data_IF_267863680888
#
_entry.id   IF_267863680888
#
_cell.length_a   1.000
_cell.length_b   1.000
_cell.length_c   1.000
_cell.angle_alpha   90.00
_cell.angle_beta   90.00
_cell.angle_gamma   90.00
#
_symmetry.space_group_name_H-M   'P 1'
#
loop_
_entity.id
_entity.type
_entity.pdbx_description
1 polymer ?
#
# COMPACT_ATOMS: atom_id res chain seq x y z
N UNK A 1 -1.66 74.42 -20.50
CA UNK A 1 -1.59 73.19 -21.28
C UNK A 1 -1.13 72.25 -21.23
N UNK A 2 -2.55 71.20 -21.05
CA UNK A 2 -2.42 70.18 -20.35
C UNK A 2 -1.46 69.16 -20.97
N UNK A 3 -0.36 68.39 -20.79
CA UNK A 3 0.11 66.84 -21.12
C UNK A 3 -0.61 65.97 -20.72
N UNK A 4 -1.27 65.49 -21.12
CA UNK A 4 -1.93 63.93 -20.99
C UNK A 4 -0.82 62.87 -21.38
N UNK A 5 -0.46 62.18 -20.18
CA UNK A 5 0.98 61.10 -20.52
C UNK A 5 0.04 59.97 -20.26
N UNK A 6 -0.19 59.56 -22.28
CA UNK A 6 -0.72 58.21 -22.44
C UNK A 6 0.23 57.36 -21.50
N UNK A 7 -0.11 56.68 -20.69
CA UNK A 7 0.43 55.51 -19.93
C UNK A 7 -0.46 54.45 -20.28
N UNK A 8 0.19 53.29 -21.52
CA UNK A 8 -0.36 51.98 -22.21
C UNK A 8 0.08 51.30 -20.91
N UNK A 9 -0.57 50.75 -20.08
CA UNK A 9 -0.08 49.42 -19.43
C UNK A 9 -0.70 48.30 -20.22
N UNK A 10 0.34 47.97 -20.92
CA UNK A 10 0.10 46.40 -21.35
C UNK A 10 0.47 45.43 -20.13
N UNK A 11 -0.77 45.08 -20.12
CA UNK A 11 -0.69 43.59 -18.78
C UNK A 11 -0.07 42.47 -20.24
N UNK A 12 0.67 42.36 -19.90
CA UNK A 12 0.87 41.04 -20.76
C UNK A 12 0.71 39.66 -19.55
N UNK A 13 -0.86 39.57 -20.49
CA UNK A 13 -1.12 38.25 -19.73
C UNK A 13 -0.51 37.14 -19.97
N UNK A 14 0.69 36.48 -18.89
CA UNK A 14 1.42 35.28 -19.05
C UNK A 14 0.26 33.89 -18.37
N UNK A 15 -0.18 34.08 -19.49
CA UNK A 15 -1.60 32.53 -18.90
C UNK A 15 -0.72 31.51 -18.95
N UNK A 16 -0.12 31.26 -17.63
CA UNK A 16 0.15 30.21 -16.60
C UNK A 16 -0.39 28.70 -17.26
N UNK A 17 -0.58 28.52 -18.34
CA UNK A 17 -1.56 26.82 -18.15
C UNK A 17 -0.89 26.07 -17.58
N UNK A 18 -1.21 25.90 -16.24
CA UNK A 18 -1.19 24.99 -15.51
C UNK A 18 -1.30 23.26 -16.11
N UNK A 19 -0.44 22.87 -16.91
CA UNK A 19 -0.66 21.59 -17.66
C UNK A 19 -0.81 20.76 -16.07
N UNK A 20 -1.97 20.34 -15.45
CA UNK A 20 -2.54 19.10 -14.58
C UNK A 20 -2.18 17.98 -15.65
N UNK A 21 -0.98 17.58 -15.31
CA UNK A 21 -0.93 16.03 -15.72
C UNK A 21 -2.10 14.98 -15.36
N UNK A 22 -2.98 15.13 -16.09
CA UNK A 22 -4.20 13.92 -15.53
C UNK A 22 -3.77 13.05 -15.23
N UNK A 23 -4.12 12.24 -13.68
CA UNK A 23 -4.08 10.93 -13.42
C UNK A 23 -4.46 10.46 -14.30
N UNK A 24 -4.32 8.84 -14.35
CA UNK A 24 -4.91 7.84 -14.92
C UNK A 24 -5.18 6.77 -13.88
N UNK A 25 -6.97 6.33 -14.01
CA UNK A 25 -6.85 5.08 -12.80
C UNK A 25 -6.29 4.38 -14.01
N UNK A 26 -5.97 3.14 -12.61
CA UNK A 26 -5.29 1.77 -13.04
C UNK A 26 -6.06 0.81 -12.06
N UNK A 27 -7.35 -0.01 -12.54
CA UNK A 27 -8.19 -0.96 -11.61
C UNK A 27 -7.69 -2.18 -11.17
N UNK A 28 -6.64 -2.29 -10.16
CA UNK A 28 -6.54 -3.37 -9.23
C UNK A 28 -7.74 -4.50 -8.79
N UNK A 29 -8.60 -4.84 -9.30
CA UNK A 29 -10.03 -5.46 -8.89
C UNK A 29 -9.44 -7.27 -9.52
N UNK A 30 -10.03 -7.73 -8.81
CA UNK A 30 -10.40 -9.23 -8.72
C UNK A 30 -10.98 -9.56 -10.11
N UNK A 31 -10.81 -11.00 -10.95
CA UNK A 31 -11.39 -11.23 -12.11
C UNK A 31 -12.87 -11.92 -11.96
N UNK A 32 -13.62 -11.45 -10.80
CA UNK A 32 -14.97 -11.95 -11.10
C UNK A 32 -14.95 -13.20 -10.16
N UNK A 33 -14.31 -13.79 -9.12
CA UNK A 33 -13.66 -14.96 -8.76
C UNK A 33 -15.17 -14.81 -7.46
N UNK A 34 -15.23 -16.43 -7.51
CA UNK A 34 -16.10 -16.90 -6.42
C UNK A 34 -15.31 -18.14 -5.16
N UNK A 35 -14.84 -17.49 -4.18
CA UNK A 35 -14.54 -18.37 -3.28
C UNK A 35 -15.82 -19.15 -2.91
N UNK A 36 -15.15 -20.33 -2.10
CA UNK A 36 -16.09 -21.33 -1.59
C UNK A 36 -15.59 -21.83 -0.13
N UNK A 37 -15.04 -21.19 0.14
CA UNK A 37 -13.66 -21.50 1.70
C UNK A 37 -13.91 -20.17 2.73
N UNK A 38 -13.98 -20.27 3.43
CA UNK A 38 -13.91 -19.43 4.55
C UNK A 38 -12.35 -18.93 4.41
N UNK A 39 -12.19 -18.19 5.28
CA UNK A 39 -10.21 -17.67 5.27
C UNK A 39 -9.45 -17.83 4.00
N UNK A 40 -10.24 -17.71 3.24
CA UNK A 40 -9.38 -17.78 1.73
C UNK A 40 -8.87 -16.68 1.05
N UNK A 41 -7.43 -16.61 0.99
CA UNK A 41 -6.91 -15.72 0.73
C UNK A 41 -6.47 -15.89 -0.93
N UNK A 42 -6.78 -14.74 -2.07
CA UNK A 42 -6.49 -14.49 -3.34
C UNK A 42 -5.61 -14.05 -3.38
N UNK A 43 -4.88 -14.39 -4.62
CA UNK A 43 -4.32 -13.48 -5.25
C UNK A 43 -4.49 -13.62 -6.62
N UNK A 44 -4.01 -11.74 -7.28
CA UNK A 44 -3.90 -11.96 -8.78
C UNK A 44 -2.73 -10.85 -9.30
N UNK A 45 -1.85 -11.60 -10.08
CA UNK A 45 -1.05 -10.09 -10.70
C UNK A 45 -1.24 -9.94 -11.69
N UNK A 46 -1.31 -8.24 -11.77
CA UNK A 46 -0.80 -7.24 -13.21
C UNK A 46 0.34 -6.89 -13.25
N UNK A 47 0.80 -7.17 -14.64
CA UNK A 47 1.66 -6.68 -14.99
C UNK A 47 2.00 -4.84 -15.22
N UNK A 48 3.29 -4.37 -14.62
CA UNK A 48 3.07 -3.12 -14.64
C UNK A 48 4.73 -2.63 -15.87
N UNK A 49 4.46 -2.42 -16.49
CA UNK A 49 5.17 -1.72 -18.20
C UNK A 49 6.81 -1.76 -17.64
N UNK A 50 7.93 -2.16 -18.06
CA UNK A 50 8.88 -2.64 -17.85
C UNK A 50 10.01 -1.35 -18.65
N UNK A 51 9.19 -0.79 -19.38
CA UNK A 51 10.41 0.77 -20.14
C UNK A 51 9.90 1.77 -19.97
N UNK A 52 9.15 1.67 -18.85
CA UNK A 52 8.83 3.34 -18.40
C UNK A 52 8.18 2.98 -17.21
N UNK A 53 8.75 3.91 -15.86
CA UNK A 53 8.31 4.20 -14.44
C UNK A 53 7.39 4.74 -14.50
N UNK A 54 5.99 4.65 -13.44
CA UNK A 54 5.04 5.33 -13.37
C UNK A 54 5.13 5.75 -11.73
N UNK A 55 4.00 6.35 -11.39
CA UNK A 55 4.31 6.79 -9.55
C UNK A 55 2.63 6.38 -9.38
N UNK A 56 2.37 5.50 -8.66
CA UNK A 56 0.94 5.68 -7.75
C UNK A 56 0.60 6.83 -6.58
N UNK A 57 -0.38 8.03 -6.75
CA UNK A 57 -0.35 8.93 -6.00
C UNK A 57 -1.30 9.08 -5.02
N UNK A 58 -2.61 8.02 -5.35
CA UNK A 58 -3.63 7.47 -4.31
C UNK A 58 -4.10 6.14 -5.01
N UNK A 59 -5.22 5.60 -3.77
CA UNK A 59 -5.56 4.53 -3.73
C UNK A 59 -7.07 4.54 -3.17
N UNK A 60 -8.22 4.54 -4.20
CA UNK A 60 -9.20 4.24 -4.08
C UNK A 60 -10.13 2.75 -3.66
N UNK A 61 -10.55 2.48 -2.73
CA UNK A 61 -10.82 1.21 -2.33
C UNK A 61 -12.07 1.08 -3.39
N UNK A 62 -12.51 -0.13 -4.11
CA UNK A 62 -13.45 -0.83 -4.92
C UNK A 62 -14.00 -2.17 -3.72
N UNK A 63 -14.29 -1.81 -2.69
CA UNK A 63 -14.84 -3.27 -1.83
C UNK A 63 -15.85 -2.59 -0.88
N UNK A 64 -16.29 -3.30 -0.20
CA UNK A 64 -16.78 -3.52 1.23
C UNK A 64 -16.30 -4.85 2.29
N UNK A 65 -16.17 -4.31 3.66
CA UNK A 65 -15.67 -5.18 4.21
C UNK A 65 -16.66 -6.55 4.53
N UNK A 66 -17.81 -6.48 4.16
CA UNK A 66 -19.11 -7.54 3.77
C UNK A 66 -18.38 -8.68 2.88
N UNK A 67 -17.42 -8.32 1.52
CA UNK A 67 -17.32 -9.48 1.17
C UNK A 67 -15.48 -9.63 0.84
N UNK A 68 -15.07 -8.29 1.14
CA UNK A 68 -13.00 -7.99 1.56
C UNK A 68 -13.14 -7.90 2.84
N UNK A 69 -12.76 -8.89 3.73
CA UNK A 69 -12.24 -8.49 4.82
C UNK A 69 -11.20 -7.55 5.24
N UNK A 70 -9.78 -7.96 4.57
CA UNK A 70 -9.09 -6.88 4.05
C UNK A 70 -8.22 -6.91 2.52
N UNK A 71 -7.58 -6.04 1.90
CA UNK A 71 -6.78 -5.62 0.83
C UNK A 71 -5.76 -5.51 1.11
N UNK A 72 -4.36 -6.22 0.52
CA UNK A 72 -3.33 -5.90 0.10
C UNK A 72 -2.66 -5.74 -1.14
N UNK A 73 -1.63 -4.84 -1.44
CA UNK A 73 -0.92 -4.89 -2.32
C UNK A 73 0.65 -5.42 -2.60
N UNK A 74 0.97 -5.77 -3.31
CA UNK A 74 2.66 -5.79 -3.12
C UNK A 74 2.97 -5.28 -4.34
N UNK A 75 4.38 -5.21 -4.33
CA UNK A 75 5.21 -5.12 -5.54
C UNK A 75 5.79 -6.07 -5.93
N UNK A 76 6.19 -7.14 -6.50
CA UNK A 76 7.07 -8.03 -7.09
C UNK A 76 7.50 -7.74 -8.10
N UNK A 77 9.03 -8.39 -8.19
CA UNK A 77 9.57 -8.98 -9.39
C UNK A 77 9.01 -9.72 -10.16
N UNK A 78 8.11 -10.76 -9.90
CA UNK A 78 7.48 -11.88 -10.32
C UNK A 78 6.35 -12.50 -9.23
N UNK A 79 5.35 -12.55 -9.94
CA UNK A 79 4.40 -12.86 -9.02
C UNK A 79 4.09 -14.21 -8.82
N UNK A 80 3.65 -14.60 -7.14
CA UNK A 80 3.68 -15.81 -7.02
C UNK A 80 3.29 -16.97 -7.78
N UNK A 81 2.23 -16.89 -8.58
CA UNK A 81 1.78 -17.94 -9.50
C UNK A 81 1.40 -17.08 -11.31
N UNK A 82 1.43 -17.68 -12.02
CA UNK A 82 1.28 -16.93 -13.43
C UNK A 82 0.98 -18.45 -14.28
N UNK A 83 -0.21 -17.79 -15.69
CA UNK A 83 -0.32 -18.59 -16.35
C UNK A 83 -0.18 -18.08 -17.37
N UNK A 84 0.28 -18.29 -18.88
CA UNK A 84 0.54 -17.18 -20.23
C UNK A 84 -0.48 -17.12 -21.11
N UNK A 85 -1.25 -17.85 -21.18
CA UNK A 85 -2.70 -17.55 -21.40
C UNK A 85 -3.37 -16.92 -20.64
N UNK A 86 -3.71 -16.99 -19.20
CA UNK A 86 -4.47 -16.11 -18.38
C UNK A 86 -4.09 -15.59 -17.51
N UNK A 87 -3.29 -13.84 -17.93
CA UNK A 87 -2.78 -13.24 -17.24
C UNK A 87 -3.25 -12.10 -16.29
N UNK A 88 -4.33 -12.66 -15.58
CA UNK A 88 -5.43 -12.29 -14.61
C UNK A 88 -5.73 -13.70 -13.71
N UNK A 89 -4.70 -14.75 -13.67
CA UNK A 89 -4.67 -16.01 -12.95
C UNK A 89 -4.59 -15.72 -11.37
N UNK A 90 -5.74 -16.74 -10.93
CA UNK A 90 -5.82 -16.56 -9.48
C UNK A 90 -5.59 -17.88 -9.13
N UNK A 91 -4.56 -17.31 -7.38
CA UNK A 91 -4.49 -18.51 -7.26
C UNK A 91 -4.53 -18.26 -5.26
N UNK A 92 -4.37 -18.98 -4.30
CA UNK A 92 -4.27 -18.95 -3.23
C UNK A 92 -3.18 -18.20 -2.58
N UNK A 93 -2.67 -17.45 -2.32
CA UNK A 93 -1.56 -16.51 -1.83
C UNK A 93 -0.91 -17.47 -0.35
N UNK A 94 -1.62 -18.71 0.50
CA UNK A 94 -1.03 -19.57 1.10
C UNK A 94 -0.71 -19.04 2.39
N UNK A 95 -1.06 -17.87 2.39
CA UNK A 95 -1.03 -17.28 4.20
C UNK A 95 -1.74 -18.29 4.95
N UNK A 96 -2.65 -19.10 4.70
CA UNK A 96 -3.69 -20.22 5.65
C UNK A 96 -3.18 -21.56 5.65
N UNK A 97 -2.30 -22.07 6.38
CA UNK A 97 -1.77 -23.47 6.35
C UNK A 97 -2.32 -24.53 5.83
N UNK A 98 -3.81 -24.22 6.09
CA UNK A 98 -5.10 -25.46 6.50
C UNK A 98 -6.02 -25.18 4.98
N UNK A 99 -5.97 -23.91 4.32
CA UNK A 99 -6.84 -23.65 3.74
C UNK A 99 -6.90 -24.52 2.35
N UNK A 100 -7.66 -25.31 2.24
CA UNK A 100 -8.23 -26.67 0.64
C UNK A 100 -8.95 -25.55 -0.14
N UNK A 101 -8.54 -24.72 -0.59
CA UNK A 101 -9.03 -23.73 -1.74
C UNK A 101 -9.01 -24.68 -2.87
N UNK A 102 -9.86 -24.15 -3.71
CA UNK A 102 -9.78 -24.89 -5.28
C UNK A 102 -8.92 -23.88 -6.08
N UNK A 103 -8.31 -23.36 -5.74
CA UNK A 103 -7.05 -22.42 -6.07
C UNK A 103 -5.59 -22.77 -6.36
N UNK A 104 -4.85 -22.72 -7.03
CA UNK A 104 -3.52 -23.44 -7.04
C UNK A 104 -2.82 -22.21 -6.26
N UNK A 105 -1.96 -23.10 -5.14
CA UNK A 105 -1.36 -22.51 -3.59
C UNK A 105 0.13 -21.95 -4.33
N UNK A 106 0.21 -20.82 -3.87
CA UNK A 106 1.89 -19.97 -4.11
C UNK A 106 1.68 -18.75 -3.44
N UNK A 107 2.77 -18.39 -2.98
CA UNK A 107 3.27 -17.29 -2.05
C UNK A 107 2.74 -15.85 -2.61
N UNK A 108 2.58 -14.89 -2.18
CA UNK A 108 1.85 -13.55 -2.69
C UNK A 108 3.14 -13.05 -3.70
N UNK A 109 4.65 -12.99 -3.58
CA UNK A 109 5.67 -13.14 -4.79
C UNK A 109 6.64 -14.10 -5.10
N UNK A 110 6.82 -14.60 -5.82
CA UNK A 110 7.72 -15.42 -6.36
C UNK A 110 9.58 -14.93 -5.58
N UNK A 111 9.34 -13.25 -6.29
CA UNK A 111 10.71 -13.03 -6.01
C UNK A 111 10.58 -11.46 -5.46
N UNK A 112 10.97 -10.87 -5.11
CA UNK A 112 11.06 -9.69 -4.93
C UNK A 112 9.77 -8.51 -4.16
N UNK A 113 9.40 -9.30 -3.47
CA UNK A 113 8.40 -8.95 -2.55
C UNK A 113 8.31 -8.09 -1.41
N UNK A 114 7.45 -6.63 -1.81
CA UNK A 114 7.38 -5.09 -0.55
C UNK A 114 6.11 -5.08 -0.77
N UNK A 115 5.68 -5.03 0.31
CA UNK A 115 4.32 -3.81 0.77
C UNK A 115 3.76 -2.53 0.03
N UNK A 116 3.02 -2.49 -0.34
CA UNK A 116 2.61 -0.86 -0.87
C UNK A 116 1.48 -0.39 0.09
N UNK A 117 0.49 -1.01 -0.01
CA UNK A 117 -0.66 -0.53 0.22
C UNK A 117 -1.40 -1.65 1.34
N UNK A 118 -2.13 -1.08 2.43
CA UNK A 118 -3.16 -2.05 2.53
C UNK A 118 -4.69 -1.61 2.77
N UNK A 119 -5.64 -1.93 3.04
CA UNK A 119 -6.94 -2.03 3.23
C UNK A 119 -7.61 -2.39 4.17
N UNK A 120 -8.24 -2.42 4.90
CA UNK A 120 -9.39 -3.18 5.88
C UNK A 120 -10.76 -2.09 6.42
N UNK A 121 -11.75 -2.62 6.85
CA UNK A 121 -12.48 -2.74 7.82
C UNK A 121 -13.16 -0.68 6.83
N UNK A 122 -13.63 -1.15 5.67
CA UNK A 122 -13.98 0.05 5.01
C UNK A 122 -13.12 1.59 4.93
N UNK A 123 -12.12 1.51 5.24
CA UNK A 123 -11.33 2.12 4.88
C UNK A 123 -11.50 2.92 4.41
N UNK A 124 -11.51 4.47 4.32
CA UNK A 124 -11.58 5.77 3.44
C UNK A 124 -9.98 5.43 2.12
N UNK A 125 -10.61 6.04 0.79
CA UNK A 125 -9.55 6.44 -0.13
C UNK A 125 -8.49 7.11 0.87
N UNK A 126 -7.12 6.53 0.53
CA UNK A 126 -5.87 7.26 0.77
C UNK A 126 -5.55 7.60 -0.16
N UNK A 127 -5.04 9.14 -0.44
CA UNK A 127 -4.50 10.15 -0.83
C UNK A 127 -2.80 10.55 -0.47
N UNK A 128 -2.01 10.05 -0.99
CA UNK A 128 -0.76 10.16 -0.65
C UNK A 128 -0.55 11.98 -0.84
N UNK A 129 0.42 12.70 0.50
CA UNK A 129 0.76 13.76 0.36
C UNK A 129 1.73 14.53 -0.72
N UNK A 130 0.76 15.91 -0.95
CA UNK A 130 1.24 16.62 -2.44
C UNK A 130 2.85 16.21 -2.80
N UNK A 131 3.45 15.96 -3.62
CA UNK A 131 4.38 15.11 -4.51
C UNK A 131 5.06 14.47 -4.11
N UNK A 132 4.07 13.11 -3.46
CA UNK A 132 4.99 12.13 -2.89
C UNK A 132 4.15 10.79 -3.91
N UNK A 133 4.56 9.88 -4.30
CA UNK A 133 4.41 8.68 -4.77
C UNK A 133 5.15 7.29 -5.07
N UNK A 134 4.48 6.51 -5.05
CA UNK A 134 5.29 5.28 -5.07
C UNK A 134 5.88 4.37 -6.50
N UNK A 135 7.12 4.98 -6.80
CA UNK A 135 7.70 4.30 -8.11
C UNK A 135 7.55 2.49 -7.92
N UNK A 136 6.73 2.53 -9.38
CA UNK A 136 6.26 1.03 -10.31
C UNK A 136 6.38 0.69 -11.65
N UNK A 137 7.29 -0.10 -11.96
CA UNK A 137 7.60 -0.24 -13.43
C UNK A 137 9.27 0.49 -13.70
N UNK A 138 9.76 -0.03 -14.47
CA UNK A 138 11.14 1.06 -15.13
C UNK A 138 12.20 0.10 -14.63
N UNK A 139 12.80 0.82 -13.59
CA UNK A 139 13.81 0.25 -12.94
C UNK A 139 13.69 0.48 -11.15
N UNK A 140 12.54 0.22 -11.06
CA UNK A 140 11.87 0.46 -9.71
C UNK A 140 12.21 -0.79 -8.85
N UNK A 141 12.52 -2.35 -9.64
CA UNK A 141 11.95 -3.02 -8.68
C UNK A 141 10.60 -4.24 -9.08
N UNK A 142 10.00 -3.48 -9.34
CA UNK A 142 8.67 -4.07 -9.36
C UNK A 142 8.25 -3.74 -10.63
N UNK A 143 7.97 -5.05 -10.90
CA UNK A 143 7.86 -5.19 -12.51
C UNK A 143 5.97 -5.65 -12.44
N UNK A 144 5.60 -5.94 -11.10
CA UNK A 144 4.30 -6.75 -10.75
C UNK A 144 3.50 -6.13 -9.75
N UNK A 145 2.56 -5.77 -9.67
CA UNK A 145 1.55 -5.41 -8.45
C UNK A 145 0.56 -6.78 -8.38
N UNK A 146 0.85 -7.42 -7.58
CA UNK A 146 0.16 -8.69 -6.38
C UNK A 146 -1.15 -7.88 -5.99
N UNK A 147 -2.33 -7.95 -6.21
CA UNK A 147 -3.52 -7.91 -5.37
C UNK A 147 -3.91 -9.38 -4.73
N UNK A 148 -3.99 -9.02 -3.12
CA UNK A 148 -4.06 -10.14 -2.43
C UNK A 148 -5.67 -9.41 -1.33
N UNK A 149 -6.64 -10.33 -1.66
CA UNK A 149 -8.21 -10.25 -0.65
C UNK A 149 -8.11 -11.25 -0.16
N UNK A 150 -8.17 -11.16 1.61
CA UNK A 150 -9.01 -11.99 2.34
C UNK A 150 -10.63 -12.11 2.30
N UNK A 151 -10.93 -13.24 2.24
CA UNK A 151 -12.40 -13.30 1.85
C UNK A 151 -12.75 -14.50 3.76
N UNK A 152 -12.91 -13.55 4.78
CA UNK A 152 -12.63 -14.33 5.64
C UNK A 152 -14.38 -14.67 5.99
N UNK A 153 -15.57 -15.13 5.22
CA UNK A 153 -17.10 -15.12 5.35
C UNK A 153 -17.50 -15.55 3.43
N UNK A 154 -17.44 -16.60 3.06
CA UNK A 154 -17.49 -16.84 1.73
C UNK A 154 -19.78 -17.41 1.25
N UNK A 155 -20.00 -17.43 2.28
CA UNK A 155 -21.53 -17.63 2.17
C UNK A 155 -22.16 -17.00 1.53
N UNK A 156 -22.17 -15.62 0.68
CA UNK A 156 -22.61 -15.13 0.33
C UNK A 156 -22.26 -15.58 -1.52
N UNK A 157 -20.95 -16.22 -1.56
CA UNK A 157 -20.92 -16.96 -3.07
C UNK A 157 -20.98 -18.70 -3.37
N UNK A 158 -21.95 -19.19 -1.94
CA UNK A 158 -22.03 -20.83 -2.40
C UNK A 158 -23.14 -21.00 -3.15
N UNK A 159 -24.35 -20.00 -3.56
CA UNK A 159 -25.36 -20.20 -4.28
C UNK A 159 -24.94 -20.52 -5.97
N UNK A 160 -23.77 -20.01 -6.06
CA UNK A 160 -23.93 -19.97 -7.55
C UNK A 160 -23.19 -18.85 -8.35
N UNK A 161 -24.15 -17.36 -8.24
CA UNK A 161 -24.79 -16.73 -8.58
C UNK A 161 -23.64 -15.19 -8.39
N UNK A 162 -23.33 -15.03 -7.01
CA UNK A 162 -22.65 -13.95 -6.76
C UNK A 162 -21.45 -14.26 -7.35
N UNK A 163 -20.64 -13.49 -7.91
CA UNK A 163 -18.97 -13.26 -8.35
C UNK A 163 -18.43 -11.58 -7.85
N UNK A 164 -17.27 -11.98 -7.16
CA UNK A 164 -16.33 -10.50 -7.13
C UNK A 164 -15.42 -9.96 -7.56
N UNK A 165 -15.48 -8.69 -7.42
CA UNK A 165 -14.94 -7.87 -8.44
C UNK A 165 -13.33 -6.67 -7.15
N UNK A 166 -14.01 -7.05 -6.01
CA UNK A 166 -13.42 -6.56 -4.60
C UNK A 166 -11.75 -5.82 -5.27
N UNK A 167 -11.44 -4.84 -5.08
CA UNK A 167 -9.88 -4.30 -5.35
C UNK A 167 -9.73 -3.15 -4.90
N UNK A 168 -8.66 -2.62 -5.45
CA UNK A 168 -8.15 -0.90 -5.25
C UNK A 168 -8.27 -0.27 -6.57
N UNK A 169 -8.53 0.85 -7.13
CA UNK A 169 -8.08 1.69 -8.20
C UNK A 169 -7.31 2.61 -7.82
N UNK A 170 -6.14 2.43 -8.67
CA UNK A 170 -4.92 3.39 -8.41
C UNK A 170 -4.97 4.79 -9.25
N UNK A 171 -4.80 5.71 -8.94
CA UNK A 171 -4.48 6.75 -9.87
C UNK A 171 -3.28 7.06 -10.22
N UNK A 172 -2.70 6.92 -11.31
CA UNK A 172 -1.38 6.84 -11.57
C UNK A 172 -0.97 8.23 -12.61
N UNK A 173 0.46 9.00 -11.89
CA UNK A 173 1.08 9.61 -12.92
C UNK A 173 1.79 9.56 -13.67
N UNK A 174 2.74 9.86 -14.80
CA UNK A 174 3.42 9.12 -15.49
C UNK A 174 5.14 9.69 -14.53
N UNK A 175 5.78 8.83 -15.29
CA UNK A 175 7.12 8.74 -14.33
C UNK A 175 8.20 10.29 -14.77
N UNK A 176 7.85 10.74 -15.98
CA UNK A 176 8.82 11.96 -16.21
C UNK A 176 7.92 13.39 -15.81
N UNK A 177 6.51 12.98 -15.03
CA UNK A 177 5.68 14.59 -14.31
C UNK A 177 6.70 14.99 -13.23
N UNK A 178 7.12 16.76 -13.32
CA UNK A 178 7.25 17.46 -12.23
C UNK A 178 6.21 17.29 -10.98
N UNK A 179 5.21 16.42 -10.89
CA UNK A 179 4.71 16.56 -9.74
C UNK A 179 5.25 15.88 -8.47
N UNK A 180 5.74 14.63 -8.81
CA UNK A 180 6.18 13.99 -7.81
C UNK A 180 7.55 14.31 -7.31
N UNK A 181 8.18 14.88 -5.74
CA UNK A 181 9.33 15.61 -5.92
C UNK A 181 9.75 14.44 -4.98
N UNK A 182 8.57 13.08 -4.43
CA UNK A 182 9.44 12.22 -3.41
C UNK A 182 8.97 10.61 -3.63
N UNK A 183 9.49 9.67 -3.39
CA UNK A 183 9.23 8.82 -3.10
C UNK A 183 8.69 8.25 -1.99
N UNK A 184 7.45 6.99 -2.24
CA UNK A 184 6.56 6.87 -0.90
C UNK A 184 7.58 5.16 -1.34
N UNK A 185 7.63 4.91 0.44
CA UNK A 185 7.79 3.56 0.34
C UNK A 185 7.62 3.13 2.05
N UNK A 186 7.42 1.59 2.13
CA UNK A 186 7.05 1.25 3.30
C UNK A 186 8.30 0.67 3.71
N UNK A 187 8.45 0.89 5.55
CA UNK A 187 9.49 0.54 6.18
C UNK A 187 9.17 -0.34 7.04
N UNK A 188 8.96 -2.30 7.11
CA UNK A 188 7.92 -2.93 7.97
C UNK A 188 8.84 -3.70 9.38
N UNK A 189 8.44 -3.26 10.00
CA UNK A 189 8.98 -3.84 11.42
C UNK A 189 8.49 -5.26 11.71
N UNK A 190 8.48 -6.34 11.87
CA UNK A 190 8.35 -7.60 12.16
C UNK A 190 8.97 -7.62 13.65
N UNK A 191 8.00 -8.90 13.93
CA UNK A 191 8.39 -9.28 15.19
C UNK A 191 7.78 -10.76 15.50
N UNK A 192 8.60 -11.80 16.16
CA UNK A 192 7.57 -13.05 16.29
C UNK A 192 8.47 -13.69 17.93
N UNK A 193 7.60 -14.73 18.41
CA UNK A 193 8.25 -15.34 19.42
C UNK A 193 6.59 -16.44 19.73
N UNK A 194 6.77 -16.79 21.06
CA UNK A 194 5.49 -17.53 21.85
C UNK A 194 4.92 -16.69 22.90
N UNK A 195 3.28 -16.60 22.91
CA UNK A 195 2.63 -16.59 23.90
C UNK A 195 2.10 -17.62 24.59
N UNK A 196 2.96 -18.02 26.04
CA UNK A 196 2.25 -18.99 26.93
C UNK A 196 1.00 -18.23 27.06
N UNK A 197 -0.08 -20.02 27.54
CA UNK A 197 -1.21 -19.85 27.71
C UNK A 197 -1.85 -18.48 29.10
N UNK A 198 -2.45 -17.47 28.82
CA UNK A 198 -3.01 -16.85 29.93
C UNK A 198 -1.75 -16.30 30.48
N UNK A 199 -0.57 -15.48 30.07
CA UNK A 199 0.71 -14.63 30.35
C UNK A 199 0.64 -14.21 29.16
N UNK A 200 1.39 -12.92 29.62
CA UNK A 200 1.17 -11.09 28.95
C UNK A 200 2.76 -11.39 28.43
N UNK A 201 3.01 -11.28 26.96
CA UNK A 201 3.69 -11.11 26.76
C UNK A 201 4.36 -9.98 25.70
N UNK A 202 5.68 -9.65 25.73
CA UNK A 202 5.64 -8.19 24.80
C UNK A 202 6.80 -8.40 23.52
N UNK A 203 6.62 -8.12 22.66
CA UNK A 203 7.46 -8.46 21.19
C UNK A 203 8.31 -7.36 20.77
N UNK A 204 9.38 -7.76 20.35
CA UNK A 204 10.45 -6.27 20.15
C UNK A 204 10.86 -6.18 18.74
N UNK A 205 11.50 -5.25 18.48
CA UNK A 205 11.47 -5.16 16.70
C UNK A 205 12.78 -4.02 17.36
N UNK A 206 13.93 -3.95 16.59
CA UNK A 206 15.06 -2.62 16.27
C UNK A 206 15.85 -2.68 15.42
N UNK A 207 16.20 -1.63 14.18
CA UNK A 207 16.82 -1.86 13.16
C UNK A 207 17.05 -0.50 13.29
N UNK A 208 18.99 -0.21 12.96
CA UNK A 208 19.46 0.79 12.91
C UNK A 208 19.24 0.91 11.33
N UNK A 209 18.98 2.27 10.85
CA UNK A 209 19.08 2.50 9.28
C UNK A 209 20.74 3.12 8.78
N UNK A 210 21.41 2.45 8.42
CA UNK A 210 22.58 2.24 7.51
C UNK A 210 22.36 3.06 6.29
N UNK A 211 21.26 3.13 5.83
CA UNK A 211 21.11 3.93 4.19
C UNK A 211 21.37 5.56 4.51
N UNK A 212 22.01 5.93 3.69
CA UNK A 212 22.17 7.81 3.62
C UNK A 212 21.01 8.06 2.42
N UNK A 213 20.04 8.52 3.33
CA UNK A 213 18.71 8.67 3.41
C UNK A 213 18.20 9.08 4.35
N UNK A 214 17.31 10.30 4.19
CA UNK A 214 16.28 10.92 4.98
C UNK A 214 14.94 10.78 4.61
N UNK A 215 14.33 9.41 5.62
CA UNK A 215 12.92 9.61 5.85
C UNK A 215 11.87 10.27 6.92
N UNK A 216 10.64 10.30 5.82
CA UNK A 216 9.93 11.39 6.59
C UNK A 216 8.45 10.65 6.85
N UNK A 217 8.41 10.02 8.08
CA UNK A 217 7.22 8.80 8.54
C UNK A 217 5.65 10.29 8.10
N UNK A 218 4.92 9.56 7.26
CA UNK A 218 3.28 10.64 7.06
C UNK A 218 2.29 9.91 7.63
N UNK A 219 2.50 8.49 7.76
CA UNK A 219 1.52 6.93 8.28
C UNK A 219 2.21 6.19 8.81
N UNK A 220 1.73 5.41 9.63
CA UNK A 220 1.71 4.27 10.09
C UNK A 220 0.47 3.26 9.66
N UNK A 221 0.84 1.72 10.04
CA UNK A 221 -0.31 0.66 10.28
C UNK A 221 0.52 -0.37 10.89
N UNK A 222 -0.64 -0.65 11.99
CA UNK A 222 -0.28 -1.87 12.74
C UNK A 222 -1.09 -3.02 12.35
N UNK A 223 -0.69 -4.20 12.54
CA UNK A 223 -1.33 -5.06 11.93
C UNK A 223 -0.61 -6.81 13.24
N UNK A 224 -1.21 -6.94 13.88
CA UNK A 224 -1.80 -8.56 14.48
C UNK A 224 -2.67 -9.73 14.32
N UNK A 225 -2.41 -11.06 14.37
CA UNK A 225 -3.99 -11.66 14.96
C UNK A 225 -4.56 -11.21 16.00
N UNK A 226 -5.44 -11.64 16.16
CA UNK A 226 -6.67 -11.98 17.69
C UNK A 226 -5.93 -11.48 19.10
N UNK A 227 -4.87 -11.44 19.38
CA UNK A 227 -4.05 -11.50 20.32
C UNK A 227 -3.55 -9.83 20.84
N UNK A 228 -3.46 -9.83 19.63
CA UNK A 228 -2.38 -8.17 19.87
C UNK A 228 -3.63 -7.74 20.50
N UNK A 229 -2.77 -6.46 21.88
CA UNK A 229 -3.44 -4.95 21.94
C UNK A 229 -3.34 -4.01 21.93
N UNK A 230 -1.76 -3.44 21.57
CA UNK A 230 -1.28 -2.43 20.85
C UNK A 230 0.39 -2.52 20.45
N UNK A 231 0.33 -1.69 19.40
CA UNK A 231 1.57 -2.03 18.45
C UNK A 231 1.79 -0.99 18.72
N UNK A 232 2.98 -0.13 18.95
CA UNK A 232 4.02 0.96 19.06
C UNK A 232 5.07 1.19 18.55
N UNK A 233 5.61 2.30 17.54
CA UNK A 233 6.59 2.62 17.03
C UNK A 233 7.30 3.56 17.41
N UNK A 234 8.54 3.51 17.20
CA UNK A 234 9.15 4.89 17.72
C UNK A 234 10.52 4.83 16.65
N UNK A 235 11.25 6.18 16.75
CA UNK A 235 12.80 6.70 16.42
C UNK A 235 13.16 7.02 17.38
N UNK A 236 14.37 6.15 17.83
CA UNK A 236 15.62 6.36 18.89
C UNK A 236 17.01 6.82 18.42
N UNK A 237 16.80 8.47 18.86
CA UNK A 237 18.29 9.08 18.71
C UNK A 237 19.12 9.53 19.84
N UNK A 238 20.25 9.02 19.66
CA UNK A 238 21.20 9.16 21.12
C UNK A 238 20.45 9.28 22.03
N UNK A 239 19.93 7.80 22.40
CA UNK A 239 18.89 7.43 23.11
C UNK A 239 17.90 8.15 23.56
N UNK A 240 17.31 9.20 22.87
CA UNK A 240 15.64 9.68 23.02
C UNK A 240 14.88 8.92 21.90
N UNK A 241 14.06 8.63 22.57
CA UNK A 241 12.55 7.64 22.03
C UNK A 241 11.80 9.35 21.53
N UNK A 242 11.40 9.07 20.30
CA UNK A 242 10.34 9.81 20.23
C UNK A 242 8.80 8.93 19.10
N UNK A 243 8.09 8.87 19.82
CA UNK A 243 6.61 8.47 19.22
C UNK A 243 6.45 8.77 18.13
N UNK A 244 6.04 7.66 16.89
CA UNK A 244 6.01 7.62 15.51
C UNK A 244 4.73 7.73 15.34
N UNK A 245 4.02 6.69 16.25
CA UNK A 245 2.25 5.94 16.26
C UNK A 245 2.27 5.10 17.31
N UNK A 246 1.34 4.85 17.67
CA UNK A 246 0.51 4.08 18.62
C UNK A 246 -0.69 3.60 18.05
N UNK A 247 -0.99 2.30 18.12
CA UNK A 247 -2.90 2.02 17.93
C UNK A 247 -3.18 0.48 18.29
N UNK A 248 -4.22 0.58 18.07
CA UNK A 248 -4.97 -1.15 18.88
C UNK A 248 -4.99 -1.87 17.19
N UNK A 249 -4.46 -2.87 16.98
CA UNK A 249 -4.63 -3.73 16.32
C UNK A 249 -5.63 -4.25 15.77
N UNK A 250 -6.24 -4.77 16.71
CA UNK A 250 -8.02 -4.83 16.59
C UNK A 250 -9.24 -3.61 15.78
N UNK A 251 -8.69 -2.66 15.67
CA UNK A 251 -9.38 -1.43 15.51
C UNK A 251 -9.34 -1.26 13.76
N UNK A 252 -9.75 -0.86 12.91
CA UNK A 252 -9.74 -0.83 11.26
C UNK A 252 -8.53 -1.04 11.40
N UNK A 253 -7.42 -1.64 10.26
CA UNK A 253 -6.04 -1.93 10.06
C UNK A 253 -5.69 -1.20 8.72
N UNK A 254 -5.78 0.27 8.65
CA UNK A 254 -5.45 1.24 7.66
C UNK A 254 -4.13 1.89 8.36
N UNK A 255 -3.40 2.50 7.36
CA UNK A 255 -2.60 3.65 7.53
C UNK A 255 -3.23 5.16 8.02
N UNK A 256 -2.90 5.23 9.39
CA UNK A 256 -3.20 6.01 10.53
C UNK A 256 -1.88 7.23 10.50
N UNK A 257 -2.17 8.37 10.58
CA UNK A 257 -1.14 9.80 10.46
C UNK A 257 0.12 9.20 11.61
N UNK A 258 1.12 9.89 11.00
CA UNK A 258 2.49 9.31 11.87
C UNK A 258 2.55 10.83 12.52
N UNK A 259 3.02 10.83 13.40
CA UNK A 259 4.01 11.98 14.15
C UNK A 259 4.27 13.09 13.19
N UNK A 260 3.60 14.67 13.33
CA UNK A 260 4.21 15.43 12.22
C UNK A 260 5.35 15.75 12.56
N UNK A 261 6.15 16.30 11.39
CA UNK A 261 7.60 16.90 11.63
C UNK A 261 8.88 16.15 11.78
N UNK A 262 8.70 14.16 11.81
CA UNK A 262 9.51 13.59 12.30
C UNK A 262 10.45 13.57 11.05
N UNK A 263 11.52 13.50 11.81
CA UNK A 263 12.76 13.01 10.62
C UNK A 263 13.87 11.55 11.02
N UNK A 264 13.83 11.08 10.12
CA UNK A 264 14.66 9.72 10.35
C UNK A 264 15.95 9.52 9.28
N UNK A 265 17.36 9.59 10.25
CA UNK A 265 18.29 9.22 9.52
C UNK A 265 19.45 8.89 9.40
N UNK A 266 20.14 8.26 8.82
CA UNK A 266 21.44 7.33 8.95
C UNK A 266 21.74 7.63 10.44
N UNK A 267 21.81 6.31 10.95
CA UNK A 267 22.56 5.85 12.22
C UNK A 267 21.25 6.42 13.42
N UNK A 268 20.22 6.64 13.34
CA UNK A 268 18.75 6.39 13.90
C UNK A 268 18.55 4.58 14.07
N UNK A 269 17.49 4.28 15.00
CA UNK A 269 17.08 3.28 15.95
C UNK A 269 15.43 3.24 15.09
N UNK A 270 15.12 2.96 14.31
CA UNK A 270 13.50 2.43 14.61
C UNK A 270 13.05 1.51 15.18
N UNK A 271 12.47 1.65 16.21
CA UNK A 271 12.03 0.18 17.35
C UNK A 271 10.46 0.19 17.41
N UNK A 272 10.04 -0.93 17.60
CA UNK A 272 8.64 -1.38 17.99
C UNK A 272 8.23 -2.34 18.50
#
# INVERSE_FOLDING_TARGET
>A
MEQFVHCVLLFSGVILTCVTTASADFPLLMPQVQPTQNETYLCTGFHVASSKHQYIVAFRPNATKHVAHHILIYGCESPGYREWDTPRAVWDCGEMATSHSMFHKGPTCRTGSQIIYAWAMDAPALRLPEGVGFKIGGNSGINYLVLQVHYADTTAFLDGQKRDSSGIVLSLVPGDTNQVKRRAGVYVLGTGGMIRAHTKENFESACRINENLTLYPFAFRTHTHKLGKAVTGYVVRKGRWTNIGKHSPQEPQMFYPAKKGLKIVKGDVLAA
#
